data_IF_945030679818
#
_entry.id   IF_945030679818
#
_cell.length_a   1.000
_cell.length_b   1.000
_cell.length_c   1.000
_cell.angle_alpha   90.00
_cell.angle_beta   90.00
_cell.angle_gamma   90.00
#
_symmetry.space_group_name_H-M   'P 1'
#
loop_
_entity.id
_entity.type
_entity.pdbx_description
1 polymer ?
#
# COMPACT_ATOMS: atom_id res chain seq x y z
N UNK A 1 16.76 -0.84 -13.17
CA UNK A 1 16.65 -0.41 -12.18
C UNK A 1 14.97 -0.10 -11.71
N UNK A 2 14.69 -1.33 -11.16
CA UNK A 2 13.26 -1.65 -10.73
C UNK A 2 12.83 -0.39 -9.43
N UNK A 3 11.91 0.50 -10.40
CA UNK A 3 12.27 2.14 -9.37
C UNK A 3 11.21 1.55 -7.92
N UNK A 4 11.07 1.41 -6.62
CA UNK A 4 10.39 1.23 -5.38
C UNK A 4 9.79 2.40 -5.08
N UNK A 5 8.61 2.79 -4.91
CA UNK A 5 7.31 3.49 -4.66
C UNK A 5 7.11 3.47 -3.10
N UNK A 6 7.66 4.84 -2.53
CA UNK A 6 6.16 4.60 -1.34
C UNK A 6 5.13 5.68 -1.28
N UNK A 7 4.06 5.80 -0.99
CA UNK A 7 2.68 6.62 -0.67
C UNK A 7 3.21 6.71 0.87
N UNK A 8 3.01 8.30 0.90
CA UNK A 8 2.50 8.63 2.24
C UNK A 8 2.17 9.91 2.22
N UNK A 9 1.65 10.16 3.60
CA UNK A 9 0.82 11.85 3.95
C UNK A 9 1.70 12.54 4.04
N UNK A 10 2.69 12.03 4.75
CA UNK A 10 3.90 12.48 5.65
C UNK A 10 5.42 12.40 5.00
N UNK A 11 5.86 13.42 5.19
CA UNK A 11 7.60 12.82 4.80
C UNK A 11 8.33 12.05 5.79
N UNK A 12 8.59 10.45 5.42
CA UNK A 12 9.30 9.43 6.00
C UNK A 12 10.83 9.54 5.23
N UNK A 13 11.33 10.53 5.95
CA UNK A 13 13.11 9.82 6.60
C UNK A 13 13.69 8.56 6.19
N UNK A 14 13.20 7.67 6.43
CA UNK A 14 13.24 6.56 6.62
C UNK A 14 13.49 5.99 5.25
N UNK A 15 12.36 5.70 4.51
CA UNK A 15 12.11 5.15 3.27
C UNK A 15 12.57 6.01 2.21
N UNK A 16 13.31 7.14 2.07
CA UNK A 16 13.80 7.47 1.23
C UNK A 16 15.76 7.14 1.41
N UNK A 17 16.42 6.99 2.91
CA UNK A 17 17.39 6.08 3.13
C UNK A 17 17.59 4.28 2.70
N UNK A 18 16.42 3.95 2.58
CA UNK A 18 15.81 2.87 2.05
C UNK A 18 16.17 2.68 0.48
N UNK A 19 16.32 3.58 0.24
CA UNK A 19 16.59 3.68 -1.30
C UNK A 19 15.11 3.97 -2.13
N UNK A 20 13.99 3.66 -1.46
CA UNK A 20 12.63 3.87 -2.21
C UNK A 20 12.04 5.40 -2.43
N UNK A 21 11.34 5.96 -3.77
CA UNK A 21 11.25 6.86 -4.17
C UNK A 21 9.90 7.05 -3.24
N UNK A 22 10.24 8.80 -1.89
CA UNK A 22 8.80 8.58 -1.45
C UNK A 22 8.26 9.76 -2.28
N UNK A 23 6.99 9.43 -2.65
CA UNK A 23 5.66 10.27 -3.13
C UNK A 23 4.74 10.59 -1.92
N UNK A 24 4.81 12.01 -1.71
CA UNK A 24 3.49 12.45 -0.81
C UNK A 24 2.33 12.97 -2.13
N UNK A 25 0.96 12.03 -1.19
CA UNK A 25 -0.26 12.17 -0.95
C UNK A 25 -1.08 13.05 -0.50
N UNK A 26 -2.24 13.64 -1.28
CA UNK A 26 -2.93 14.37 -0.33
C UNK A 26 -4.17 13.37 -0.05
N UNK A 27 -5.04 13.67 0.97
CA UNK A 27 -6.33 12.76 1.52
C UNK A 27 -7.18 12.26 0.18
N UNK A 28 -7.35 13.73 -0.42
CA UNK A 28 -8.35 13.92 -1.61
C UNK A 28 -6.97 13.17 -2.75
N UNK A 29 -6.56 12.47 -2.50
CA UNK A 29 -5.47 11.75 -4.33
C UNK A 29 -6.64 10.85 -4.90
N UNK A 30 -6.57 11.06 -5.90
CA UNK A 30 -7.47 10.02 -6.88
C UNK A 30 -6.47 8.98 -6.76
N UNK A 31 -6.05 7.87 -5.97
CA UNK A 31 -5.15 7.15 -5.77
C UNK A 31 -5.86 5.83 -7.42
N UNK A 32 -6.76 5.82 -7.67
CA UNK A 32 -7.31 5.24 -9.05
C UNK A 32 -6.68 5.54 -10.29
N UNK A 33 -6.64 6.79 -10.31
CA UNK A 33 -5.99 7.45 -11.52
C UNK A 33 -4.43 7.43 -11.21
N UNK A 34 -3.43 7.38 -9.88
CA UNK A 34 -2.37 7.69 -9.75
C UNK A 34 -1.63 5.96 -9.85
N UNK A 35 -2.80 4.81 -9.37
CA UNK A 35 -2.01 3.23 -9.82
C UNK A 35 -1.71 3.28 -10.86
N UNK A 36 -2.70 3.85 -11.99
CA UNK A 36 -2.71 3.26 -13.41
C UNK A 36 -1.98 4.05 -14.41
N UNK A 37 -1.34 5.02 -13.86
CA UNK A 37 -0.22 6.15 -14.03
C UNK A 37 1.12 5.20 -13.56
N UNK A 38 1.05 4.92 -12.33
CA UNK A 38 2.29 4.11 -11.83
C UNK A 38 2.25 2.57 -12.70
N UNK A 39 1.55 1.87 -13.06
CA UNK A 39 1.28 0.67 -14.30
C UNK A 39 1.87 0.92 -15.41
N UNK A 40 1.34 2.47 -16.34
CA UNK A 40 2.21 2.63 -17.17
C UNK A 40 3.32 2.80 -17.21
N UNK A 41 4.01 4.05 -16.10
CA UNK A 41 5.56 3.86 -15.67
C UNK A 41 5.89 2.34 -15.72
N UNK A 42 5.55 1.39 -15.97
CA UNK A 42 5.92 -0.04 -15.43
C UNK A 42 6.77 -0.16 -14.17
N UNK A 43 5.77 0.64 -12.88
CA UNK A 43 5.91 0.14 -11.70
C UNK A 43 5.41 -0.93 -11.60
N UNK A 44 6.15 -1.96 -10.57
CA UNK A 44 5.54 -3.43 -10.21
C UNK A 44 5.22 -2.91 -8.70
N UNK A 45 6.07 -2.51 -7.89
CA UNK A 45 5.89 -2.85 -6.74
C UNK A 45 6.04 -1.36 -6.07
N UNK A 46 4.28 -0.98 -4.98
CA UNK A 46 4.32 0.13 -4.43
C UNK A 46 3.94 -0.38 -2.68
N UNK A 47 5.10 0.67 -2.09
CA UNK A 47 4.35 0.60 -0.68
C UNK A 47 3.56 1.55 -0.34
N UNK A 48 2.61 1.43 0.99
CA UNK A 48 2.13 2.36 1.57
C UNK A 48 1.73 2.68 2.38
N UNK A 49 1.82 3.68 3.31
CA UNK A 49 1.99 3.83 4.29
C UNK A 49 0.42 3.22 5.29
N UNK A 50 0.73 3.22 6.49
CA UNK A 50 -0.68 2.84 6.83
C UNK A 50 -2.38 3.95 6.62
N UNK A 51 -1.52 4.91 7.03
CA UNK A 51 -2.68 5.61 6.69
C UNK A 51 -3.37 5.77 5.09
N UNK A 52 -2.37 5.57 4.74
CA UNK A 52 -3.36 5.48 2.94
C UNK A 52 -3.90 4.59 2.98
N UNK A 53 -3.49 3.12 3.93
CA UNK A 53 -3.90 2.05 3.34
C UNK A 53 -5.39 1.86 3.99
N UNK A 54 -5.35 2.51 4.97
CA UNK A 54 -6.81 2.43 5.97
C UNK A 54 -8.05 3.39 5.65
N UNK A 55 -7.49 4.37 4.45
CA UNK A 55 -8.44 5.31 4.11
C UNK A 55 -9.05 4.74 2.56
N UNK A 56 -7.81 4.37 2.17
CA UNK A 56 -8.32 3.68 0.46
C UNK A 56 -8.23 2.19 0.05
N UNK A 57 -8.49 1.13 1.43
CA UNK A 57 -8.57 -0.07 1.22
C UNK A 57 -9.43 -0.81 0.08
N UNK A 58 -10.58 -0.43 -0.37
CA UNK A 58 -11.10 -0.89 -1.29
C UNK A 58 -10.41 -0.59 -2.96
N UNK A 59 -9.63 0.42 -2.79
CA UNK A 59 -9.41 0.89 -4.67
C UNK A 59 -7.94 -0.12 -4.02
N UNK A 60 -6.91 0.14 -3.35
CA UNK A 60 -6.34 -0.84 -3.22
C UNK A 60 -6.25 -2.52 -3.32
N UNK A 61 -7.36 -2.42 -2.84
CA UNK A 61 -7.95 -4.26 -2.80
C UNK A 61 -8.54 -4.39 -4.32
N UNK A 62 -8.54 -3.54 -5.02
CA UNK A 62 -8.90 -3.70 -6.43
C UNK A 62 -7.89 -3.91 -6.96
N UNK A 63 -6.76 -3.39 -6.69
CA UNK A 63 -5.47 -3.58 -7.94
C UNK A 63 -4.70 -4.63 -7.10
N UNK A 64 -4.67 -5.25 -6.11
CA UNK A 64 -4.18 -6.42 -5.84
C UNK A 64 -4.48 -7.57 -6.30
N UNK A 65 -5.87 -7.48 -7.02
CA UNK A 65 -6.26 -8.44 -7.70
C UNK A 65 -5.95 -8.40 -9.40
N UNK A 66 -4.81 -7.67 -9.77
CA UNK A 66 -4.30 -7.54 -11.08
C UNK A 66 -2.82 -7.94 -10.81
N UNK A 67 -2.05 -8.75 -11.53
CA UNK A 67 -1.26 -9.17 -11.16
C UNK A 67 0.09 -8.22 -11.60
N UNK A 68 -0.20 -6.98 -12.37
CA UNK A 68 0.88 -6.01 -13.18
C UNK A 68 0.99 -4.90 -11.87
N UNK A 69 0.88 -4.57 -10.98
CA UNK A 69 0.78 -3.60 -9.72
C UNK A 69 0.78 -4.65 -8.44
N UNK A 70 1.66 -4.86 -7.41
CA UNK A 70 1.46 -4.86 -6.12
C UNK A 70 1.94 -4.19 -5.32
N UNK A 71 0.28 -4.26 -5.14
CA UNK A 71 0.60 -2.51 -3.28
C UNK A 71 0.77 -3.21 -1.80
N UNK A 72 1.50 -2.69 -1.64
CA UNK A 72 1.46 -3.45 0.15
C UNK A 72 1.58 -2.65 1.12
N UNK A 73 0.75 -2.92 2.35
CA UNK A 73 1.00 -2.06 3.13
C UNK A 73 2.47 -2.15 3.98
N UNK A 74 3.25 -1.15 4.14
CA UNK A 74 4.77 -1.34 4.90
C UNK A 74 4.23 -0.09 6.09
N UNK A 75 4.24 -0.66 7.34
CA UNK A 75 3.98 -0.07 8.70
C UNK A 75 5.16 0.64 9.09
N UNK A 76 5.06 1.95 9.40
CA UNK A 76 6.14 2.90 9.78
C UNK A 76 5.92 2.46 11.56
N UNK A 77 6.69 2.43 12.05
CA UNK A 77 7.08 2.26 13.82
C UNK A 77 6.27 2.96 14.18
N UNK A 78 6.26 4.46 14.19
CA UNK A 78 5.52 5.71 14.93
C UNK A 78 3.66 5.05 14.82
N UNK A 79 3.74 4.86 13.96
CA UNK A 79 1.79 4.28 14.08
C UNK A 79 1.36 3.00 13.70
N UNK A 80 1.55 2.08 14.18
CA UNK A 80 1.64 0.42 14.20
C UNK A 80 -0.04 0.29 14.80
N UNK A 81 -0.97 0.54 14.02
CA UNK A 81 -2.21 -0.16 14.63
C UNK A 81 -2.74 -1.70 14.24
N UNK A 82 -1.78 -2.54 13.62
CA UNK A 82 -1.92 -3.74 13.29
C UNK A 82 -2.56 -4.30 12.49
N UNK A 83 -2.51 -3.37 11.15
CA UNK A 83 -3.53 -3.23 10.65
C UNK A 83 -2.76 -4.44 8.74
N UNK A 84 -1.29 -4.32 9.43
CA UNK A 84 -1.11 -5.70 8.76
C UNK A 84 -1.64 -7.30 9.04
N UNK A 85 -1.83 -7.19 10.25
CA UNK A 85 -1.61 -8.60 11.28
C UNK A 85 -3.89 -8.74 10.32
N UNK A 86 -4.61 -7.25 11.25
CA UNK A 86 -5.87 -7.84 10.33
C UNK A 86 -6.26 -7.65 9.32
N UNK A 87 -5.23 -7.64 8.54
CA UNK A 87 -5.40 -8.15 6.91
C UNK A 87 -5.37 -9.86 6.43
N UNK A 88 -3.80 -9.96 7.29
CA UNK A 88 -3.89 -11.73 7.01
C UNK A 88 -4.78 -12.68 7.99
N UNK A 89 -5.26 -12.15 8.83
CA UNK A 89 -6.65 -12.41 9.28
C UNK A 89 -7.14 -12.63 8.43
N UNK A 90 -8.03 -11.43 7.58
CA UNK A 90 -9.17 -11.32 6.68
C UNK A 90 -8.72 -12.51 5.53
N UNK A 91 -7.54 -12.38 4.86
CA UNK A 91 -7.28 -13.32 3.58
C UNK A 91 -7.38 -14.59 4.39
N UNK A 92 -7.19 -15.08 5.48
CA UNK A 92 -7.29 -16.30 5.96
C UNK A 92 -8.87 -16.40 5.97
N UNK A 93 -9.64 -15.71 6.74
CA UNK A 93 -11.15 -15.91 6.50
C UNK A 93 -11.78 -16.51 5.14
N UNK A 94 -11.30 -14.83 4.32
CA UNK A 94 -11.68 -15.20 2.44
C UNK A 94 -10.77 -16.40 2.07
N UNK A 95 -9.96 -17.20 2.60
CA UNK A 95 -9.70 -18.21 1.93
C UNK A 95 -10.65 -19.90 2.61
N UNK A 96 -10.64 -19.97 3.91
CA UNK A 96 -11.12 -20.99 4.66
C UNK A 96 -12.37 -20.78 5.17
N UNK A 97 -12.80 -19.75 5.59
CA UNK A 97 -14.40 -19.51 5.71
C UNK A 97 -14.66 -19.22 7.33
N UNK A 98 -13.71 -19.20 7.59
CA UNK A 98 -13.71 -19.11 9.54
C UNK A 98 -12.74 -18.03 9.94
N UNK A 99 -13.76 -17.35 11.20
CA UNK A 99 -12.90 -16.21 11.93
C UNK A 99 -11.53 -16.88 12.61
N UNK A 100 -11.05 -16.09 12.28
CA UNK A 100 -9.40 -15.75 12.61
C UNK A 100 -9.07 -14.65 13.56
N UNK A 101 -9.39 -14.76 14.99
CA UNK A 101 -9.34 -13.69 15.98
C UNK A 101 -8.11 -13.28 16.07
#
# INVERSE_FOLDING_TARGET
MSKVIYLSYQQEGVMTSLGMEVRLVERETDLLTLFRQLKRQHISLVYVSEQVYQEHVEVIRGFNKDFDLTISLLPNQLHHKKSGEKRLNQIIEEAIGLKVG
#
